data_IF_739988528234
#
_entry.id   IF_739988528234
#
_cell.length_a   1.000
_cell.length_b   1.000
_cell.length_c   1.000
_cell.angle_alpha   90.00
_cell.angle_beta   90.00
_cell.angle_gamma   90.00
#
_symmetry.space_group_name_H-M   'P 1'
#
loop_
_entity.id
_entity.type
_entity.pdbx_description
1 polymer ?
#
# COMPACT_ATOMS: atom_id res chain seq x y z
N UNK A 1 -36.01 -50.44 -4.58
CA UNK A 1 -35.96 -50.15 -5.93
C UNK A 1 -34.94 -49.03 -5.64
N UNK A 2 -33.57 -49.37 -5.74
CA UNK A 2 -32.39 -48.55 -5.61
C UNK A 2 -32.30 -47.65 -6.64
N UNK A 3 -32.22 -46.20 -6.70
CA UNK A 3 -31.56 -44.95 -7.54
C UNK A 3 -30.53 -44.59 -7.01
N UNK A 4 -29.70 -44.96 -7.59
CA UNK A 4 -28.26 -44.23 -7.47
C UNK A 4 -28.22 -42.71 -8.02
N UNK A 5 -27.79 -41.85 -7.34
CA UNK A 5 -27.69 -40.39 -7.72
C UNK A 5 -25.80 -40.71 -7.98
N UNK A 6 -25.79 -40.79 -9.24
CA UNK A 6 -24.60 -40.16 -9.85
C UNK A 6 -23.63 -38.85 -9.87
N UNK A 7 -22.71 -38.90 -8.85
CA UNK A 7 -22.01 -37.20 -8.45
C UNK A 7 -21.22 -36.78 -9.63
N UNK A 8 -21.97 -35.95 -10.85
CA UNK A 8 -20.37 -35.85 -11.79
C UNK A 8 -19.45 -34.47 -10.85
N UNK A 9 -18.67 -35.62 -10.74
CA UNK A 9 -17.37 -34.18 -10.59
C UNK A 9 -17.09 -33.78 -11.75
N UNK A 10 -17.32 -31.96 -11.38
CA UNK A 10 -16.72 -30.99 -11.86
C UNK A 10 -15.36 -30.65 -11.45
N UNK A 11 -14.49 -31.06 -12.56
CA UNK A 11 -13.12 -30.84 -12.70
C UNK A 11 -12.68 -29.14 -11.78
N UNK A 12 -12.06 -29.47 -10.84
CA UNK A 12 -11.08 -28.52 -9.75
C UNK A 12 -10.65 -27.58 -10.75
N UNK A 13 -10.87 -26.66 -11.66
CA UNK A 13 -9.89 -25.58 -12.15
C UNK A 13 -8.66 -25.08 -10.96
N UNK A 14 -7.61 -25.35 -10.80
CA UNK A 14 -6.62 -24.41 -10.42
C UNK A 14 -6.83 -23.02 -10.17
N UNK A 15 -7.44 -22.06 -9.83
CA UNK A 15 -7.83 -20.85 -9.61
C UNK A 15 -6.14 -20.16 -10.29
N UNK A 16 -5.96 -19.93 -11.28
CA UNK A 16 -4.55 -18.98 -11.51
C UNK A 16 -4.96 -18.33 -10.49
N UNK A 17 -3.91 -17.37 -10.14
CA UNK A 17 -3.93 -16.32 -9.06
C UNK A 17 -3.92 -14.98 -10.68
N UNK A 18 -5.29 -14.47 -10.76
CA UNK A 18 -5.83 -13.46 -11.85
C UNK A 18 -5.69 -12.48 -10.98
N UNK A 19 -4.96 -11.16 -11.14
CA UNK A 19 -4.86 -9.55 -10.93
C UNK A 19 -5.88 -9.74 -11.90
N UNK A 20 -7.35 -8.93 -11.70
CA UNK A 20 -7.91 -8.42 -12.15
C UNK A 20 -7.60 -6.98 -13.06
N UNK A 21 -7.08 -6.24 -12.09
CA UNK A 21 -6.62 -4.57 -12.26
C UNK A 21 -5.38 -4.90 -13.12
N UNK A 22 -4.59 -5.96 -13.46
CA UNK A 22 -3.37 -6.02 -14.16
C UNK A 22 -4.26 -6.58 -15.52
N UNK A 23 -4.97 -7.43 -15.42
CA UNK A 23 -5.79 -7.59 -16.64
C UNK A 23 -6.45 -6.69 -17.40
N UNK A 24 -7.36 -5.53 -16.80
CA UNK A 24 -7.75 -4.15 -17.07
C UNK A 24 -6.67 -3.89 -17.33
N UNK A 25 -6.00 -3.09 -16.71
CA UNK A 25 -5.19 -1.79 -17.31
C UNK A 25 -4.50 -2.83 -18.59
N UNK A 26 -4.16 -4.09 -18.81
CA UNK A 26 -3.60 -4.77 -19.75
C UNK A 26 -4.16 -4.54 -21.15
N UNK A 27 -5.40 -4.21 -20.59
CA UNK A 27 -6.62 -4.48 -22.18
C UNK A 27 -6.40 -3.11 -22.64
N UNK A 28 -6.66 -1.84 -21.26
CA UNK A 28 -6.61 -0.66 -21.94
C UNK A 28 -5.32 -0.42 -22.90
N UNK A 29 -4.00 -0.76 -22.17
CA UNK A 29 -3.15 -0.36 -23.05
C UNK A 29 -3.15 -1.09 -24.57
N UNK A 30 -3.33 -2.20 -24.97
CA UNK A 30 -3.77 -2.57 -26.03
C UNK A 30 -4.76 -2.20 -26.90
N UNK A 31 -5.60 -1.54 -25.80
CA UNK A 31 -6.58 -0.71 -26.77
C UNK A 31 -6.30 0.40 -27.20
N UNK A 32 -5.10 1.21 -26.34
CA UNK A 32 -4.75 2.52 -26.50
C UNK A 32 -3.83 2.77 -27.81
N UNK A 33 -3.03 1.34 -27.62
CA UNK A 33 -1.53 1.18 -28.66
C UNK A 33 -2.28 0.97 -29.91
N UNK A 34 -3.50 0.18 -30.27
CA UNK A 34 -3.68 -0.35 -31.41
C UNK A 34 -4.62 0.72 -31.97
N UNK A 35 -5.26 1.98 -31.19
CA UNK A 35 -6.09 2.99 -31.61
C UNK A 35 -4.82 4.18 -32.56
N UNK A 36 -4.20 4.15 -31.67
CA UNK A 36 -2.95 5.31 -32.11
C UNK A 36 -2.49 4.53 -33.44
N UNK A 37 -1.94 3.14 -33.43
CA UNK A 37 -1.08 3.05 -34.35
C UNK A 37 -2.10 2.77 -35.80
N UNK A 38 -3.26 2.30 -35.64
CA UNK A 38 -4.33 2.32 -36.62
C UNK A 38 -4.43 3.95 -37.27
N UNK A 39 -4.68 5.02 -36.21
CA UNK A 39 -4.89 6.31 -36.78
C UNK A 39 -3.24 6.86 -37.31
N UNK A 40 -2.44 6.37 -37.24
CA UNK A 40 -0.86 7.08 -37.47
C UNK A 40 -1.47 5.85 -39.00
N UNK A 41 -1.36 5.05 -38.87
CA UNK A 41 -1.33 4.71 -40.47
C UNK A 41 -2.39 4.55 -41.05
N UNK A 42 -3.64 5.18 -40.91
CA UNK A 42 -5.00 5.53 -41.57
C UNK A 42 -4.03 6.82 -42.62
N UNK A 43 -3.66 7.77 -41.42
CA UNK A 43 -3.35 9.00 -41.90
C UNK A 43 -1.36 8.91 -43.22
N UNK A 44 -1.02 7.43 -42.59
CA UNK A 44 0.12 7.37 -43.71
C UNK A 44 0.20 5.89 -44.81
N UNK A 45 -0.99 5.50 -45.29
CA UNK A 45 -1.65 4.38 -46.14
C UNK A 45 0.13 3.93 -46.93
N UNK A 46 0.85 4.95 -47.53
CA UNK A 46 1.90 4.19 -47.89
C UNK A 46 3.50 3.10 -46.93
N UNK A 47 2.72 3.15 -45.47
CA UNK A 47 3.67 2.57 -44.84
C UNK A 47 2.40 1.06 -44.75
N UNK A 48 3.46 0.05 -43.93
CA UNK A 48 3.30 -1.46 -43.71
C UNK A 48 2.67 -1.45 -42.78
N UNK A 49 1.30 -1.73 -42.69
CA UNK A 49 0.41 -1.89 -41.34
C UNK A 49 1.01 -2.25 -39.98
N UNK A 50 0.80 -2.02 -39.29
CA UNK A 50 1.38 -2.59 -37.40
C UNK A 50 1.35 -4.71 -37.60
N UNK A 51 2.01 -5.15 -37.08
CA UNK A 51 1.36 -6.72 -36.92
C UNK A 51 0.48 -6.74 -35.69
N UNK A 52 -0.17 -7.76 -35.96
CA UNK A 52 -1.49 -7.71 -34.72
C UNK A 52 -1.85 -7.86 -33.26
N UNK A 53 -0.02 -7.80 -32.91
CA UNK A 53 0.27 -7.97 -31.58
C UNK A 53 0.78 -6.33 -30.97
N UNK A 54 0.18 -6.41 -29.61
CA UNK A 54 0.41 -5.29 -29.14
C UNK A 54 1.81 -4.62 -28.96
N UNK A 55 2.73 -5.61 -28.74
CA UNK A 55 4.27 -5.25 -28.97
C UNK A 55 5.16 -5.08 -30.51
N UNK A 56 4.13 -5.40 -31.30
CA UNK A 56 4.68 -5.33 -32.55
C UNK A 56 3.82 -4.04 -32.68
N UNK A 57 2.62 -3.37 -32.30
CA UNK A 57 2.18 -1.95 -32.72
C UNK A 57 2.93 -1.23 -32.07
N UNK A 58 3.19 -1.20 -30.57
CA UNK A 58 4.50 -0.37 -30.03
C UNK A 58 6.12 -0.34 -30.89
N UNK A 59 6.55 -1.52 -31.37
CA UNK A 59 7.53 -1.60 -32.09
C UNK A 59 7.58 -0.85 -33.49
N UNK A 60 6.64 -0.69 -34.25
CA UNK A 60 6.05 0.02 -35.24
C UNK A 60 5.95 1.32 -35.16
N UNK A 61 4.96 1.63 -33.85
CA UNK A 61 5.07 3.20 -33.21
C UNK A 61 6.71 4.19 -33.12
N UNK A 62 7.60 3.01 -32.49
CA UNK A 62 8.83 3.51 -31.54
C UNK A 62 9.73 4.07 -33.19
N UNK A 63 9.61 3.19 -34.21
CA UNK A 63 9.98 3.55 -35.78
C UNK A 63 9.94 4.67 -35.97
N UNK A 64 9.05 5.48 -35.69
CA UNK A 64 8.19 6.33 -36.75
C UNK A 64 7.98 7.75 -35.77
N UNK A 65 9.62 8.36 -35.01
CA UNK A 65 9.62 9.59 -34.21
C UNK A 65 8.93 10.68 -34.74
N UNK A 66 9.61 11.18 -35.89
CA UNK A 66 9.30 12.23 -36.98
C UNK A 66 7.71 12.06 -37.09
N UNK A 67 7.43 11.22 -37.82
CA UNK A 67 5.47 11.05 -37.82
C UNK A 67 5.17 11.15 -36.84
N UNK A 68 5.28 10.55 -35.59
CA UNK A 68 4.64 10.80 -34.55
C UNK A 68 4.31 12.51 -33.71
N UNK A 69 5.87 12.92 -33.89
CA UNK A 69 5.97 14.49 -33.60
C UNK A 69 4.88 15.37 -34.45
N UNK A 70 4.94 15.24 -35.68
CA UNK A 70 4.33 16.36 -36.69
C UNK A 70 2.69 15.77 -36.73
N UNK A 71 2.65 14.32 -36.16
CA UNK A 71 0.95 14.10 -36.21
C UNK A 71 0.22 15.74 -35.35
N UNK A 72 -1.05 15.65 -35.80
CA UNK A 72 -2.05 16.85 -35.75
C UNK A 72 -2.90 16.85 -34.13
N UNK A 73 -2.82 15.66 -33.46
CA UNK A 73 -2.81 15.22 -32.32
C UNK A 73 -1.87 14.52 -31.31
N UNK A 74 -0.69 14.92 -31.42
CA UNK A 74 0.35 14.65 -30.87
C UNK A 74 0.48 14.88 -29.82
N UNK A 75 -0.21 16.05 -29.16
CA UNK A 75 -0.44 15.96 -27.51
C UNK A 75 -1.42 15.18 -27.11
N UNK A 76 -2.27 14.75 -27.52
CA UNK A 76 -3.48 13.47 -27.04
C UNK A 76 -2.83 12.40 -27.12
N UNK A 77 -2.10 11.93 -28.32
CA UNK A 77 -1.00 10.52 -28.29
C UNK A 77 -0.16 10.76 -27.01
N UNK A 78 0.69 11.78 -27.24
CA UNK A 78 1.48 11.65 -26.20
C UNK A 78 0.55 11.49 -24.49
N UNK A 79 -0.32 12.27 -24.44
CA UNK A 79 -0.78 12.20 -22.58
C UNK A 79 -1.57 10.73 -22.74
N UNK A 80 -1.74 9.90 -23.93
CA UNK A 80 -2.93 8.87 -23.59
C UNK A 80 -1.95 7.45 -23.49
N UNK A 81 -0.76 7.59 -24.26
CA UNK A 81 0.56 6.75 -23.80
C UNK A 81 0.90 7.19 -22.87
N UNK A 82 1.16 8.08 -22.38
CA UNK A 82 1.86 8.62 -20.81
C UNK A 82 1.16 7.83 -20.03
N UNK A 83 -0.27 8.30 -20.03
CA UNK A 83 -1.48 7.99 -18.58
C UNK A 83 -1.35 6.59 -18.47
N UNK A 84 -1.48 5.81 -19.93
CA UNK A 84 -1.84 4.32 -19.78
C UNK A 84 -0.31 3.45 -19.34
N UNK A 85 0.62 3.70 -19.35
CA UNK A 85 2.19 3.29 -18.99
C UNK A 85 2.31 3.75 -16.97
N UNK A 86 1.75 4.52 -16.94
CA UNK A 86 1.78 5.12 -15.45
C UNK A 86 0.67 4.00 -14.95
N UNK A 87 -0.45 4.33 -15.55
CA UNK A 87 -1.11 3.21 -14.81
C UNK A 87 -0.77 1.81 -14.47
N UNK A 88 -0.01 1.64 -16.00
CA UNK A 88 0.48 -0.34 -15.25
C UNK A 88 1.57 -0.04 -14.98
N UNK A 89 2.38 0.48 -14.89
CA UNK A 89 3.26 0.56 -13.58
C UNK A 89 3.13 0.84 -12.34
N UNK A 90 2.13 1.47 -11.70
CA UNK A 90 0.77 1.75 -10.86
C UNK A 90 0.52 0.58 -10.19
N UNK A 91 -0.35 -0.96 -11.15
CA UNK A 91 -0.42 -1.86 -10.74
C UNK A 91 0.60 -2.89 -11.02
N UNK A 92 1.82 -3.41 -11.66
CA UNK A 92 2.63 -4.05 -11.58
C UNK A 92 3.66 -3.47 -10.49
N UNK A 93 4.15 -2.97 -10.52
CA UNK A 93 5.07 -2.04 -9.55
C UNK A 93 4.27 -1.79 -8.24
N UNK A 94 3.92 -2.65 -7.39
CA UNK A 94 3.25 -2.46 -6.47
C UNK A 94 4.43 -1.21 -5.50
N UNK A 95 3.25 0.31 -4.63
CA UNK A 95 4.30 0.98 -3.96
C UNK A 95 5.25 0.19 -3.07
N UNK A 96 6.19 0.53 -2.76
CA UNK A 96 7.28 0.46 -1.85
C UNK A 96 6.01 0.29 -0.51
N UNK A 97 6.14 -0.44 0.27
CA UNK A 97 5.49 -0.46 1.74
C UNK A 97 5.15 0.76 2.47
N UNK A 98 4.62 1.78 2.68
CA UNK A 98 4.28 2.75 3.04
C UNK A 98 3.78 2.19 4.86
N UNK A 99 4.95 2.91 5.51
CA UNK A 99 4.57 3.06 6.75
C UNK A 99 3.73 3.92 7.77
N UNK A 100 2.59 4.12 8.24
CA UNK A 100 1.95 5.42 8.77
C UNK A 100 3.02 6.35 10.02
N UNK A 101 3.38 7.38 10.13
CA UNK A 101 3.71 8.42 10.39
C UNK A 101 3.70 8.90 11.12
N UNK A 102 2.23 8.75 10.81
CA UNK A 102 1.47 10.01 12.37
C UNK A 102 0.69 10.74 11.47
N UNK A 103 -0.77 11.65 11.95
CA UNK A 103 -0.99 13.04 11.33
C UNK A 103 -0.26 13.75 11.20
N UNK A 104 -0.62 14.88 10.27
CA UNK A 104 -0.05 16.10 9.92
C UNK A 104 -0.76 16.89 10.66
N UNK A 105 0.00 18.40 11.22
CA UNK A 105 0.08 19.21 12.08
C UNK A 105 0.07 20.81 11.70
N UNK A 106 0.88 20.43 10.57
CA UNK A 106 1.03 21.87 9.74
C UNK A 106 -0.29 22.95 9.98
N UNK A 107 0.28 24.46 9.88
CA UNK A 107 -0.78 25.27 10.07
C UNK A 107 -0.88 25.84 8.86
N UNK A 108 -2.09 25.64 7.79
CA UNK A 108 -2.28 26.59 6.77
C UNK A 108 -3.68 27.25 6.34
N UNK A 109 -3.10 28.12 6.22
CA UNK A 109 -4.43 29.21 5.79
C UNK A 109 -5.08 29.96 7.12
N UNK A 110 -4.26 29.57 8.21
CA UNK A 110 -5.02 29.37 9.69
C UNK A 110 -5.72 28.11 10.22
N UNK A 111 -5.52 27.50 9.47
CA UNK A 111 -6.21 26.15 9.80
C UNK A 111 -5.14 24.98 9.84
N UNK A 112 -5.11 23.90 10.47
CA UNK A 112 -4.47 23.11 10.63
C UNK A 112 -4.53 21.77 10.36
N UNK A 113 -3.64 21.46 9.20
CA UNK A 113 -3.89 19.97 8.49
C UNK A 113 -3.79 18.97 9.58
N UNK A 114 -4.74 17.85 9.47
CA UNK A 114 -5.03 16.79 10.04
C UNK A 114 -4.86 15.50 9.26
N UNK A 115 -4.62 15.69 8.13
CA UNK A 115 -4.31 14.40 7.13
C UNK A 115 -3.01 13.40 7.36
N UNK A 116 -3.26 12.67 7.23
CA UNK A 116 -2.41 11.46 7.55
C UNK A 116 -1.10 10.82 6.55
N UNK A 117 0.10 11.57 7.32
CA UNK A 117 1.55 11.09 6.71
C UNK A 117 1.83 9.85 6.54
N UNK A 118 2.45 9.25 5.59
CA UNK A 118 3.43 7.76 5.27
C UNK A 118 4.35 8.10 4.43
N UNK A 119 5.62 7.51 5.33
CA UNK A 119 6.84 7.34 4.94
C UNK A 119 7.08 6.03 4.36
N UNK A 120 7.98 5.93 3.68
CA UNK A 120 8.65 4.90 2.93
C UNK A 120 9.33 4.07 4.45
N UNK A 121 10.08 2.88 4.48
CA UNK A 121 10.20 2.26 5.22
C UNK A 121 11.62 3.21 5.62
N UNK A 122 12.13 3.09 6.30
CA UNK A 122 13.78 3.85 6.85
C UNK A 122 13.99 5.33 6.50
N UNK A 123 12.75 5.90 5.78
CA UNK A 123 12.97 7.57 5.44
C UNK A 123 12.88 8.28 6.94
N UNK A 124 13.66 9.39 6.73
CA UNK A 124 13.44 10.43 8.39
C UNK A 124 12.67 11.54 8.07
N UNK A 125 12.36 11.26 6.51
CA UNK A 125 10.85 12.51 6.28
C UNK A 125 9.94 11.85 5.26
N UNK A 126 8.89 12.33 5.68
CA UNK A 126 7.67 12.58 5.12
C UNK A 126 7.04 13.85 4.70
N UNK A 127 6.23 13.98 3.52
CA UNK A 127 5.16 14.86 3.06
C UNK A 127 4.01 14.69 3.12
N UNK A 128 3.56 15.61 3.49
CA UNK A 128 1.98 15.22 3.20
C UNK A 128 1.58 15.28 2.21
N UNK A 129 0.18 14.74 1.97
CA UNK A 129 -0.27 14.49 0.04
C UNK A 129 -1.42 15.99 0.07
N UNK A 130 -1.79 16.26 1.03
CA UNK A 130 -2.89 17.61 1.39
C UNK A 130 -1.63 18.57 1.14
N UNK A 131 -1.15 19.49 2.36
CA UNK A 131 -0.28 20.42 2.37
C UNK A 131 0.40 20.69 2.15
N UNK A 132 1.26 19.39 1.54
CA UNK A 132 2.79 19.54 0.82
C UNK A 132 4.07 19.66 2.12
N UNK A 133 3.59 20.44 3.36
CA UNK A 133 4.49 20.10 4.29
C UNK A 133 5.15 18.98 4.44
N UNK A 134 6.57 18.92 4.57
CA UNK A 134 7.18 17.80 4.89
C UNK A 134 7.44 17.73 6.47
N UNK A 135 7.48 17.21 7.05
CA UNK A 135 7.11 16.27 9.00
C UNK A 135 8.58 15.47 8.84
N UNK A 136 9.15 15.74 10.11
CA UNK A 136 10.44 14.71 10.44
C UNK A 136 10.12 13.37 11.36
N UNK A 137 9.71 12.19 10.59
CA UNK A 137 9.09 10.89 10.90
C UNK A 137 9.56 10.54 12.14
N UNK A 138 10.73 10.66 12.85
CA UNK A 138 11.09 10.28 14.07
C UNK A 138 10.40 11.66 15.09
N UNK A 139 10.22 12.52 14.75
CA UNK A 139 9.65 13.28 15.95
C UNK A 139 8.17 12.98 15.81
N UNK A 140 8.10 12.69 14.86
CA UNK A 140 6.05 12.69 14.19
C UNK A 140 5.73 10.95 15.34
N UNK A 141 6.77 10.09 15.05
CA UNK A 141 6.47 8.93 16.21
C UNK A 141 6.81 8.96 17.83
N UNK A 142 7.50 9.62 17.85
CA UNK A 142 7.78 10.24 19.47
C UNK A 142 6.36 10.63 19.85
N UNK A 143 6.46 11.96 19.33
CA UNK A 143 4.64 12.94 19.30
C UNK A 143 3.88 11.81 19.41
N UNK A 144 3.47 10.47 18.96
CA UNK A 144 2.51 9.82 18.68
C UNK A 144 2.62 8.56 20.20
N UNK A 145 3.89 8.48 20.64
CA UNK A 145 4.18 7.53 21.99
C UNK A 145 4.11 8.40 23.15
N UNK A 146 4.35 9.42 23.00
CA UNK A 146 3.86 10.60 24.22
C UNK A 146 2.40 10.75 24.07
N UNK A 147 1.78 11.05 22.98
CA UNK A 147 0.37 10.86 23.11
C UNK A 147 -0.57 9.53 23.73
N UNK A 148 0.30 9.02 22.68
CA UNK A 148 -0.39 7.46 23.50
C UNK A 148 -0.25 6.82 25.16
N UNK A 149 0.91 7.68 25.42
CA UNK A 149 0.98 7.08 26.85
C UNK A 149 0.05 7.57 27.87
N UNK A 150 -1.00 8.27 27.83
CA UNK A 150 -1.81 8.31 28.56
C UNK A 150 -2.68 7.71 28.39
N UNK A 151 -3.27 6.88 27.26
CA UNK A 151 -4.00 5.97 27.17
C UNK A 151 -4.12 4.69 27.85
N UNK A 152 -5.89 4.53 28.16
CA UNK A 152 -6.00 3.35 28.41
C UNK A 152 -6.57 2.34 27.20
N UNK A 153 -5.88 1.05 27.00
CA UNK A 153 -6.02 0.33 26.17
C UNK A 153 -6.36 -1.30 26.75
N UNK A 154 -6.67 -1.66 25.91
CA UNK A 154 -7.04 -3.24 25.94
C UNK A 154 -5.82 -4.21 25.59
N UNK A 155 -5.30 -5.36 26.05
CA UNK A 155 -4.04 -5.63 25.85
C UNK A 155 -3.53 -5.92 24.06
N UNK A 156 -4.79 -6.23 23.30
CA UNK A 156 -4.51 -6.23 22.13
C UNK A 156 -4.01 -4.75 21.25
N UNK A 157 -5.02 -3.61 21.78
CA UNK A 157 -4.41 -2.78 21.00
C UNK A 157 -2.86 -2.16 21.85
N UNK A 158 -2.70 -2.70 22.85
CA UNK A 158 -1.09 -2.33 23.55
C UNK A 158 -0.51 -2.87 22.73
N UNK A 159 -0.60 -4.27 22.53
CA UNK A 159 0.84 -5.18 21.68
C UNK A 159 0.52 -4.73 20.53
N UNK A 160 -0.51 -4.09 19.82
CA UNK A 160 -0.47 -3.32 18.75
C UNK A 160 0.06 -2.13 18.32
N UNK A 161 -0.06 -1.36 19.51
CA UNK A 161 0.54 -0.63 19.34
C UNK A 161 2.50 -0.47 19.68
N UNK A 162 2.87 -1.45 20.30
CA UNK A 162 4.00 -1.78 20.68
C UNK A 162 4.83 -2.19 19.37
N UNK A 163 4.15 -2.75 18.74
CA UNK A 163 4.73 -2.89 17.17
C UNK A 163 4.44 -2.32 16.11
N UNK A 164 3.47 -1.29 16.24
CA UNK A 164 3.48 -0.03 15.65
C UNK A 164 4.48 0.88 15.53
N UNK A 165 4.54 1.48 16.88
CA UNK A 165 4.94 2.40 17.87
C UNK A 165 6.63 2.38 18.24
N UNK A 166 6.80 1.43 18.10
CA UNK A 166 8.19 0.97 19.48
C UNK A 166 9.12 -0.19 18.09
N UNK A 167 8.87 -0.53 17.42
CA UNK A 167 9.15 -1.60 16.21
C UNK A 167 9.58 -3.20 17.25
N UNK A 168 8.58 -3.27 18.23
CA UNK A 168 8.65 -4.06 19.54
C UNK A 168 7.86 -4.84 19.47
N UNK A 169 8.00 -6.10 19.06
CA UNK A 169 6.86 -7.63 19.08
C UNK A 169 7.30 -8.04 20.73
N UNK A 170 5.83 -7.96 21.28
CA UNK A 170 6.38 -8.78 23.03
C UNK A 170 5.01 -9.65 22.54
N UNK A 171 5.68 -10.98 23.28
CA UNK A 171 4.86 -12.57 22.96
C UNK A 171 3.51 -12.35 23.95
N UNK A 172 2.81 -13.02 23.64
CA UNK A 172 1.62 -13.30 24.82
C UNK A 172 1.92 -13.72 26.04
N UNK A 173 2.91 -14.64 26.15
CA UNK A 173 3.57 -14.89 27.86
C UNK A 173 4.25 -14.37 28.19
N UNK A 174 5.02 -13.47 27.37
CA UNK A 174 5.73 -12.38 27.86
C UNK A 174 4.93 -11.24 28.62
N UNK A 175 3.76 -10.87 27.85
CA UNK A 175 2.72 -10.13 29.18
C UNK A 175 1.92 -10.44 29.53
N UNK A 176 1.69 -12.19 30.01
CA UNK A 176 1.07 -12.45 30.86
C UNK A 176 1.74 -12.77 32.06
N UNK A 177 3.27 -12.69 31.79
CA UNK A 177 3.81 -12.29 32.72
C UNK A 177 4.55 -11.35 33.60
N UNK A 178 3.79 -10.51 32.99
CA UNK A 178 4.25 -9.12 33.17
C UNK A 178 3.01 -8.62 34.20
N UNK A 179 1.62 -9.09 33.74
CA UNK A 179 0.76 -8.89 34.43
C UNK A 179 0.78 -9.34 35.55
N UNK A 180 0.68 -11.14 35.93
CA UNK A 180 0.96 -11.46 36.80
C UNK A 180 1.68 -11.52 37.85
N UNK A 181 2.92 -11.09 37.50
CA UNK A 181 4.05 -10.06 38.82
C UNK A 181 3.83 -8.64 39.00
N UNK A 182 2.43 -8.24 38.43
CA UNK A 182 1.85 -7.05 39.18
C UNK A 182 3.19 -5.66 38.37
N UNK A 183 3.68 -6.03 37.22
CA UNK A 183 5.15 -5.03 36.28
C UNK A 183 3.58 -4.09 35.56
N UNK A 184 2.79 -5.06 35.43
CA UNK A 184 1.32 -3.97 34.62
C UNK A 184 0.37 -4.14 35.20
N UNK A 185 -0.40 -3.23 35.68
CA UNK A 185 -1.86 -3.68 36.04
C UNK A 185 -2.94 -2.92 35.46
N UNK A 186 -4.16 -3.32 35.59
CA UNK A 186 -5.16 -3.16 34.86
C UNK A 186 -5.89 -1.45 35.73
N UNK A 187 -6.28 -0.67 34.69
CA UNK A 187 -6.76 0.55 35.03
C UNK A 187 -7.82 0.90 34.46
N UNK A 188 -9.28 -0.67 35.09
CA UNK A 188 -10.38 -0.43 34.44
C UNK A 188 -10.81 -1.71 33.76
N UNK A 189 -11.54 -1.04 32.94
CA UNK A 189 -12.19 -1.89 32.26
C UNK A 189 -13.24 -1.36 31.03
N UNK A 190 -12.99 -1.63 29.61
CA UNK A 190 -14.31 -1.21 28.60
C UNK A 190 -15.54 -1.48 28.71
N UNK A 191 -15.79 -1.28 27.76
CA UNK A 191 -17.68 -1.25 27.60
C UNK A 191 -18.01 -2.34 27.63
N UNK A 192 -17.20 -3.36 27.56
CA UNK A 192 -17.20 -4.87 27.14
C UNK A 192 -16.72 -6.15 28.52
N UNK A 193 -16.07 -4.82 29.43
CA UNK A 193 -15.73 -5.71 30.50
C UNK A 193 -14.30 -6.14 30.63
N UNK A 194 -13.96 -5.75 29.31
CA UNK A 194 -11.97 -6.23 28.85
C UNK A 194 -11.10 -5.27 29.91
N UNK A 195 -9.89 -5.87 30.70
CA UNK A 195 -9.29 -5.18 31.64
C UNK A 195 -8.49 -3.84 30.60
N UNK A 196 -8.65 -2.54 30.88
CA UNK A 196 -7.59 -2.02 30.06
C UNK A 196 -6.40 -1.63 30.93
N UNK A 197 -5.50 -0.84 29.82
CA UNK A 197 -4.04 -0.85 30.69
C UNK A 197 -3.54 0.80 30.35
N UNK A 198 -2.83 1.35 31.67
CA UNK A 198 -2.05 2.48 30.80
C UNK A 198 -1.18 2.41 29.79
N UNK A 199 -1.01 2.70 28.39
CA UNK A 199 0.35 2.30 27.10
C UNK A 199 1.11 3.02 27.61
N UNK A 200 1.54 3.83 28.90
CA UNK A 200 2.67 4.20 29.39
C UNK A 200 3.74 3.26 29.90
N UNK A 201 2.98 2.55 31.12
CA UNK A 201 3.44 1.43 31.76
C UNK A 201 3.78 0.12 30.80
N UNK A 202 3.05 -0.20 29.29
CA UNK A 202 3.77 -0.96 28.63
C UNK A 202 4.37 -0.59 28.11
N UNK A 203 4.79 0.51 27.40
CA UNK A 203 5.81 1.45 26.47
C UNK A 203 7.17 1.17 27.22
N UNK A 204 7.15 1.30 28.55
CA UNK A 204 8.31 1.41 29.59
C UNK A 204 8.70 0.22 29.71
N UNK A 205 8.05 -0.96 29.66
CA UNK A 205 8.37 -2.06 30.17
C UNK A 205 8.91 -2.53 28.25
N UNK A 206 8.50 -2.37 27.15
CA UNK A 206 8.72 -2.69 26.06
C UNK A 206 9.95 -2.31 25.63
N UNK A 207 10.05 -1.41 26.45
CA UNK A 207 11.67 -0.47 25.72
C UNK A 207 12.57 -1.42 26.42
N UNK A 208 12.32 -1.35 27.52
CA UNK A 208 13.08 -2.38 28.44
C UNK A 208 13.22 -3.63 28.18
N UNK A 209 12.23 -4.78 27.36
CA UNK A 209 12.65 -5.76 26.56
C UNK A 209 13.58 -5.86 25.87
N UNK A 210 14.58 -6.60 26.14
CA UNK A 210 15.17 -7.66 25.12
C UNK A 210 14.50 -8.53 24.50
N UNK A 211 14.21 -8.19 23.19
CA UNK A 211 13.72 -9.46 21.97
C UNK A 211 15.02 -10.49 22.56
N UNK A 212 14.40 -11.45 22.60
CA UNK A 212 15.33 -12.80 22.49
C UNK A 212 15.74 -13.19 20.91
N UNK A 213 16.23 -13.19 20.50
CA UNK A 213 16.68 -13.42 18.93
C UNK A 213 15.95 -15.23 18.75
N UNK A 214 14.92 -15.06 17.72
CA UNK A 214 14.06 -16.67 17.42
C UNK A 214 15.42 -16.76 17.06
N UNK A 215 15.98 -18.13 17.62
CA UNK A 215 16.71 -19.23 17.00
C UNK A 215 16.34 -19.78 15.20
N UNK A 216 16.93 -19.01 14.51
CA UNK A 216 17.03 -19.92 13.02
C UNK A 216 17.01 -21.30 13.28
N UNK A 217 15.96 -22.57 12.99
CA UNK A 217 16.28 -23.84 13.00
C UNK A 217 16.67 -23.77 11.17
#
# INVERSE_FOLDING_TARGET
>A
MASGSGVVAHSASTPVPFHEAASEVGWVMANTVSTWAREVHERNPHLLPPAGSTAAAVAWLVGLPNLLALHPAADELHDEITSVVARVRQVIDRPPDRIYAGPCDAQVEGERCTDHLYARPGSHTARCATCGTEHDVDERRRWMIDYAADLRVTATVALGWTRLLLDKTIPRGTWDSWVSRGRIVPHGTDASGRPVFRFGDVRDLALAHVSKPRHAA
#
